data_IF_534599924859
#
_entry.id   IF_534599924859
#
_cell.length_a   1.000
_cell.length_b   1.000
_cell.length_c   1.000
_cell.angle_alpha   90.00
_cell.angle_beta   90.00
_cell.angle_gamma   90.00
#
_symmetry.space_group_name_H-M   'P 1'
#
loop_
_entity.id
_entity.type
_entity.pdbx_description
1 polymer ?
#
# COMPACT_ATOMS: atom_id res chain seq x y z
N UNK A 1 -9.69 23.38 -46.18
CA UNK A 1 -10.40 22.70 -44.61
C UNK A 1 -10.03 21.66 -44.26
N UNK A 2 -9.71 20.86 -44.80
CA UNK A 2 -9.53 19.39 -44.65
C UNK A 2 -8.20 19.22 -43.76
N UNK A 3 -7.06 19.81 -44.00
CA UNK A 3 -5.80 19.99 -43.67
C UNK A 3 -5.74 20.45 -41.91
N UNK A 4 -6.72 21.79 -41.43
CA UNK A 4 -6.96 22.25 -40.32
C UNK A 4 -7.45 21.33 -39.75
N UNK A 5 -8.62 20.37 -40.14
CA UNK A 5 -9.47 19.53 -39.42
C UNK A 5 -8.61 18.34 -38.88
N UNK A 6 -7.59 17.77 -39.77
CA UNK A 6 -6.73 17.03 -39.71
C UNK A 6 -5.67 16.89 -38.56
N UNK A 7 -5.55 18.36 -38.50
CA UNK A 7 -4.42 19.26 -37.37
C UNK A 7 -4.62 18.60 -36.13
N UNK A 8 -6.02 19.26 -35.86
CA UNK A 8 -6.66 19.46 -35.12
C UNK A 8 -7.28 18.41 -34.38
N UNK A 9 -7.64 17.18 -35.12
CA UNK A 9 -7.87 15.87 -34.50
C UNK A 9 -6.55 15.32 -33.92
N UNK A 10 -5.37 15.64 -34.56
CA UNK A 10 -4.02 14.86 -33.61
C UNK A 10 -3.86 15.38 -32.92
N UNK A 11 -4.16 17.16 -32.51
CA UNK A 11 -3.58 17.60 -31.49
C UNK A 11 -4.86 17.05 -29.77
N UNK A 12 -5.76 16.63 -30.39
CA UNK A 12 -7.04 16.08 -29.12
C UNK A 12 -6.57 14.71 -29.07
N UNK A 13 -6.29 13.87 -29.95
CA UNK A 13 -5.93 12.74 -29.97
C UNK A 13 -4.55 12.63 -29.30
N UNK A 14 -3.65 13.46 -29.17
CA UNK A 14 -2.32 13.55 -28.26
C UNK A 14 -3.12 14.03 -26.75
N UNK A 15 -3.77 14.87 -26.52
CA UNK A 15 -4.08 15.07 -25.40
C UNK A 15 -5.04 14.25 -24.55
N UNK A 16 -6.18 13.26 -25.46
CA UNK A 16 -6.43 11.93 -24.89
C UNK A 16 -5.48 10.96 -24.24
N UNK A 17 -4.47 10.84 -25.45
CA UNK A 17 -3.55 9.47 -24.84
C UNK A 17 -2.77 10.34 -23.34
N UNK A 18 -2.02 11.56 -23.38
CA UNK A 18 -2.13 11.77 -22.15
C UNK A 18 -2.44 11.38 -20.93
N UNK A 19 -4.45 12.22 -20.93
CA UNK A 19 -5.18 12.06 -20.12
C UNK A 19 -5.12 10.57 -19.95
N UNK A 20 -5.28 9.86 -20.93
CA UNK A 20 -5.59 8.25 -20.29
C UNK A 20 -4.22 7.42 -19.72
N UNK A 21 -3.43 7.90 -19.90
CA UNK A 21 -1.33 7.77 -19.34
C UNK A 21 -1.86 7.95 -17.69
N UNK A 22 -2.28 9.32 -17.75
CA UNK A 22 -2.21 9.88 -16.76
C UNK A 22 -3.21 8.93 -15.42
N UNK A 23 -4.36 8.87 -16.07
CA UNK A 23 -5.71 8.14 -15.34
C UNK A 23 -5.00 6.84 -15.41
N UNK A 24 -4.79 6.15 -15.64
CA UNK A 24 -3.76 4.65 -15.20
C UNK A 24 -2.81 4.72 -14.30
N UNK A 25 -2.40 5.62 -14.62
CA UNK A 25 -1.39 5.86 -12.91
C UNK A 25 -1.72 6.07 -12.07
N UNK A 26 -2.80 6.94 -12.33
CA UNK A 26 -3.64 7.50 -11.18
C UNK A 26 -4.55 6.06 -10.08
N UNK A 27 -5.07 5.60 -11.49
CA UNK A 27 -5.58 4.07 -10.75
C UNK A 27 -5.03 3.08 -10.38
N UNK A 28 -3.56 3.16 -10.97
CA UNK A 28 -2.54 2.23 -10.09
C UNK A 28 -2.33 2.51 -9.03
N UNK A 29 -2.40 3.92 -8.69
CA UNK A 29 -1.82 4.38 -6.81
C UNK A 29 -3.14 4.26 -6.17
N UNK A 30 -4.12 4.29 -6.78
CA UNK A 30 -5.52 4.18 -6.08
C UNK A 30 -5.55 2.40 -5.38
N UNK A 31 -4.83 1.67 -6.22
CA UNK A 31 -5.41 0.27 -6.04
C UNK A 31 -3.82 0.11 -4.87
N UNK A 32 -3.28 0.91 -5.30
CA UNK A 32 -1.86 0.04 -4.76
C UNK A 32 -1.37 0.74 -3.24
N UNK A 33 -0.49 1.92 -3.37
CA UNK A 33 0.12 2.53 -1.85
C UNK A 33 -1.18 3.21 -1.46
N UNK A 34 -2.08 3.27 -1.86
CA UNK A 34 -3.44 4.05 -1.40
C UNK A 34 -4.45 3.07 -1.14
N UNK A 35 -4.67 1.96 -1.01
CA UNK A 35 -5.50 0.96 -1.03
C UNK A 35 -4.78 -0.10 -0.01
N UNK A 36 -5.46 0.52 1.50
CA UNK A 36 -5.18 -0.16 2.70
C UNK A 36 -5.31 -1.71 3.12
N UNK A 37 -6.40 -2.50 2.23
CA UNK A 37 -5.62 -3.66 1.66
C UNK A 37 -4.58 -4.11 1.17
N UNK A 38 -4.42 -3.81 -0.05
CA UNK A 38 -3.38 -4.02 -0.70
C UNK A 38 -2.09 -3.75 0.13
N UNK A 39 -1.94 -2.85 1.22
CA UNK A 39 -0.82 -2.29 2.18
C UNK A 39 -0.93 -3.83 2.95
N UNK A 40 -1.65 -4.00 3.74
CA UNK A 40 -2.20 -5.08 4.56
C UNK A 40 -1.64 -6.88 4.18
N UNK A 41 -2.11 -6.74 2.75
CA UNK A 41 -1.75 -8.02 2.39
C UNK A 41 -0.37 -8.43 1.73
N UNK A 42 -0.12 -6.56 1.33
CA UNK A 42 1.79 -7.00 1.04
C UNK A 42 2.34 -7.35 2.27
N UNK A 43 1.74 -6.54 3.03
CA UNK A 43 3.18 -6.66 4.58
C UNK A 43 2.78 -8.32 4.51
N UNK A 44 1.98 -8.80 4.67
CA UNK A 44 1.79 -10.36 4.84
C UNK A 44 2.37 -11.51 3.86
N UNK A 45 2.17 -10.97 2.82
CA UNK A 45 2.74 -11.76 1.49
C UNK A 45 4.49 -11.51 2.29
N UNK A 46 5.16 -10.32 2.43
CA UNK A 46 6.72 -9.89 2.68
C UNK A 46 7.05 -10.50 3.89
N UNK A 47 6.26 -11.06 4.12
CA UNK A 47 6.19 -11.55 6.00
C UNK A 47 7.25 -10.71 7.16
N UNK A 48 6.55 -8.93 6.48
CA UNK A 48 7.29 -8.04 7.55
C UNK A 48 7.35 -7.76 8.73
N UNK A 49 5.91 -8.42 9.62
CA UNK A 49 5.61 -8.66 10.99
C UNK A 49 6.76 -9.76 11.64
N UNK A 50 7.01 -10.26 10.73
CA UNK A 50 8.22 -11.50 11.72
C UNK A 50 9.38 -10.93 10.99
N UNK A 51 9.86 -10.27 10.40
CA UNK A 51 11.41 -9.50 10.34
C UNK A 51 11.17 -8.56 11.30
N UNK A 52 9.97 -7.48 11.57
CA UNK A 52 10.16 -6.52 12.82
C UNK A 52 10.14 -7.28 14.03
N UNK A 53 9.25 -8.46 13.87
CA UNK A 53 9.57 -9.47 15.96
C UNK A 53 10.63 -9.44 15.91
N UNK A 54 11.33 -10.37 14.72
CA UNK A 54 12.89 -10.87 15.02
C UNK A 54 13.76 -9.61 15.19
N UNK A 55 13.69 -8.35 14.82
CA UNK A 55 14.44 -7.36 15.16
C UNK A 55 14.30 -6.92 16.87
N UNK A 56 13.19 -7.27 16.43
CA UNK A 56 12.83 -6.59 18.05
C UNK A 56 13.63 -7.42 19.22
N UNK A 57 13.40 -9.00 18.96
CA UNK A 57 13.60 -9.84 19.88
C UNK A 57 15.77 -9.63 20.12
N UNK A 58 15.87 -8.97 18.78
CA UNK A 58 17.62 -9.26 18.79
C UNK A 58 17.92 -7.63 19.64
N UNK A 59 17.04 -6.96 19.97
CA UNK A 59 17.41 -5.77 20.40
C UNK A 59 16.82 -5.98 22.29
N UNK A 60 16.08 -6.87 22.47
CA UNK A 60 15.97 -7.34 23.82
C UNK A 60 16.70 -8.35 24.76
N UNK A 61 17.20 -9.02 23.53
CA UNK A 61 18.83 -10.03 23.54
C UNK A 61 19.85 -8.88 24.28
N UNK A 62 20.36 -7.97 23.67
CA UNK A 62 21.07 -7.02 23.89
C UNK A 62 21.14 -6.62 25.59
N UNK A 63 20.16 -6.54 26.01
CA UNK A 63 19.88 -6.07 27.13
C UNK A 63 20.19 -6.86 28.57
N UNK A 64 21.00 -6.17 28.93
CA UNK A 64 21.40 -7.15 30.16
C UNK A 64 20.76 -7.77 30.98
N UNK A 65 19.77 -7.18 31.36
CA UNK A 65 18.48 -7.51 31.99
C UNK A 65 18.10 -8.50 31.56
N UNK A 66 17.78 -8.87 30.49
CA UNK A 66 17.00 -9.81 29.55
C UNK A 66 17.66 -11.03 29.61
N UNK A 67 18.96 -11.26 29.72
CA UNK A 67 20.02 -12.12 29.14
C UNK A 67 20.20 -12.64 30.69
N UNK A 68 20.72 -11.54 31.77
CA UNK A 68 20.26 -12.27 33.10
C UNK A 68 19.06 -13.13 33.41
N UNK A 69 17.84 -12.65 33.12
CA UNK A 69 16.98 -13.06 33.71
C UNK A 69 15.66 -14.10 33.03
N UNK A 70 16.18 -13.69 31.50
CA UNK A 70 14.98 -14.79 30.67
C UNK A 70 15.94 -15.06 29.37
N UNK A 71 16.03 -16.64 29.40
CA UNK A 71 16.79 -17.16 28.44
C UNK A 71 16.17 -17.21 26.95
N UNK A 72 16.57 -17.51 26.10
CA UNK A 72 16.05 -17.22 24.49
C UNK A 72 14.76 -18.06 24.08
N UNK A 73 14.60 -19.12 25.05
CA UNK A 73 13.45 -20.15 24.64
C UNK A 73 11.89 -19.43 25.37
N UNK A 74 12.18 -18.31 26.16
CA UNK A 74 11.08 -17.71 26.89
C UNK A 74 10.75 -16.70 25.66
N UNK A 75 11.77 -15.82 25.70
CA UNK A 75 11.55 -14.43 24.93
C UNK A 75 10.80 -15.30 23.72
N UNK A 76 11.70 -16.15 23.16
CA UNK A 76 10.83 -16.92 21.60
C UNK A 76 9.73 -17.08 21.87
N UNK A 77 8.98 -17.87 23.38
CA UNK A 77 7.26 -18.09 23.54
C UNK A 77 6.37 -17.23 23.23
N UNK A 78 7.03 -16.00 24.43
CA UNK A 78 6.55 -14.43 24.58
C UNK A 78 6.18 -14.00 22.90
N UNK A 79 6.86 -13.86 22.26
CA UNK A 79 7.04 -13.19 20.95
C UNK A 79 6.01 -14.16 20.27
N UNK A 80 6.30 -15.83 20.35
CA UNK A 80 5.11 -16.11 19.41
C UNK A 80 3.52 -15.82 20.14
N UNK A 81 3.80 -16.15 21.47
CA UNK A 81 2.25 -15.45 21.51
C UNK A 81 2.00 -14.27 21.28
N UNK A 82 2.71 -12.90 21.21
CA UNK A 82 2.53 -11.51 20.90
C UNK A 82 2.06 -11.79 19.14
N UNK A 83 2.80 -12.19 18.29
CA UNK A 83 2.67 -12.10 17.12
C UNK A 83 1.69 -12.06 16.46
N UNK A 84 0.07 -13.32 16.61
CA UNK A 84 -0.81 -12.39 16.26
C UNK A 84 -1.87 -10.90 17.02
N UNK A 85 -1.42 -10.88 17.86
CA UNK A 85 -2.04 -9.86 18.62
C UNK A 85 -1.25 -8.45 17.81
N UNK A 86 0.04 -8.50 17.91
CA UNK A 86 1.01 -7.40 17.24
C UNK A 86 0.10 -7.57 15.37
N UNK A 87 0.48 -8.28 14.88
CA UNK A 87 -0.69 -8.40 13.45
C UNK A 87 -1.86 -7.85 13.38
N UNK A 88 -2.51 -8.22 14.08
CA UNK A 88 -4.10 -7.42 14.85
C UNK A 88 -4.20 -6.25 14.79
N UNK A 89 -3.02 -5.72 15.45
CA UNK A 89 -3.16 -4.14 15.76
C UNK A 89 -2.33 -3.26 15.01
N UNK A 90 -1.50 -3.77 14.26
CA UNK A 90 -0.98 -3.65 12.78
C UNK A 90 -2.23 -3.35 11.87
N UNK A 91 -3.04 -3.92 11.19
CA UNK A 91 -3.99 -3.85 10.57
C UNK A 91 -4.91 -3.19 10.74
N UNK A 92 -5.45 -3.28 12.03
CA UNK A 92 -5.97 -1.77 12.98
C UNK A 92 -5.44 -0.10 12.29
N UNK A 93 -4.16 -0.66 12.61
CA UNK A 93 -3.66 1.17 12.85
C UNK A 93 -3.22 1.45 11.35
N UNK A 94 -3.41 0.36 10.49
CA UNK A 94 -3.26 0.71 9.42
C UNK A 94 -4.38 1.23 8.21
N UNK A 95 -5.71 0.61 8.59
CA UNK A 95 -6.85 0.49 8.24
C UNK A 95 -7.26 1.80 8.68
N UNK A 96 -7.21 2.15 9.96
CA UNK A 96 -7.36 3.62 10.80
C UNK A 96 -6.92 4.62 10.08
N UNK A 97 -5.13 4.57 9.89
CA UNK A 97 -4.46 5.64 8.83
C UNK A 97 -5.27 5.97 7.57
N UNK A 98 -5.80 4.66 6.65
CA UNK A 98 -6.00 4.99 5.56
C UNK A 98 -7.24 5.60 6.14
N UNK A 99 -8.37 4.93 6.39
CA UNK A 99 -9.76 5.74 7.06
C UNK A 99 -9.50 7.43 7.58
N UNK A 100 -8.41 7.60 8.13
CA UNK A 100 -8.10 9.24 8.02
C UNK A 100 -7.41 9.87 6.79
N UNK A 101 -7.04 9.04 6.18
CA UNK A 101 -6.60 9.65 5.34
C UNK A 101 -7.17 10.20 3.98
N UNK A 102 -8.48 9.30 3.89
CA UNK A 102 -9.59 9.30 2.95
C UNK A 102 -10.99 10.31 3.54
N UNK A 103 -10.58 10.37 4.61
CA UNK A 103 -11.68 10.94 5.34
C UNK A 103 -11.46 12.54 6.46
N UNK A 104 -12.45 13.29 6.50
CA UNK A 104 -12.09 14.51 7.50
C UNK A 104 -12.40 13.99 9.22
N UNK A 105 -12.39 12.68 9.98
CA UNK A 105 -12.04 12.43 11.14
C UNK A 105 -10.27 13.02 11.24
N UNK A 106 -10.55 13.12 13.08
CA UNK A 106 -9.40 13.05 13.50
C UNK A 106 -8.95 11.46 13.44
N UNK A 107 -7.41 11.32 13.87
CA UNK A 107 -6.72 10.16 13.91
C UNK A 107 -6.52 9.88 15.19
N UNK A 108 -8.12 9.08 16.21
CA UNK A 108 -8.24 9.18 17.63
C UNK A 108 -7.56 7.30 17.22
N UNK A 109 -6.65 6.36 16.98
CA UNK A 109 -6.76 5.15 17.02
C UNK A 109 -5.56 4.99 18.36
N UNK A 110 -6.00 4.59 19.45
CA UNK A 110 -5.67 3.75 20.49
C UNK A 110 -5.55 2.37 20.19
N UNK A 111 -4.45 2.16 20.66
CA UNK A 111 -3.67 1.48 21.01
C UNK A 111 -4.17 0.44 22.54
N UNK A 112 -4.54 -0.23 22.79
CA UNK A 112 -4.84 -1.34 24.25
C UNK A 112 -3.32 -2.25 24.10
N UNK A 113 -2.45 -1.96 25.30
CA UNK A 113 -1.14 -2.83 25.60
C UNK A 113 -1.68 -3.93 26.52
N UNK A 114 -2.95 -3.84 27.16
CA UNK A 114 -3.20 -5.01 28.01
C UNK A 114 -3.43 -6.24 27.61
N UNK A 115 -3.67 -6.84 26.36
CA UNK A 115 -3.20 -8.40 25.88
C UNK A 115 -1.65 -8.55 25.77
N UNK A 116 -0.34 -7.66 25.63
CA UNK A 116 0.91 -7.31 25.81
C UNK A 116 0.89 -7.57 27.53
N UNK A 117 0.42 -6.81 28.21
CA UNK A 117 0.90 -6.99 29.86
C UNK A 117 0.71 -8.68 30.31
N UNK A 118 -1.18 -9.02 30.06
CA UNK A 118 -1.56 -10.31 30.21
C UNK A 118 -0.55 -11.21 29.78
N UNK A 119 -0.16 -11.15 28.71
CA UNK A 119 1.03 -12.36 28.04
C UNK A 119 2.31 -11.94 28.47
N UNK A 120 3.21 -11.18 28.83
CA UNK A 120 4.09 -11.31 29.66
C UNK A 120 3.76 -11.86 31.35
N UNK A 121 2.83 -11.35 31.99
CA UNK A 121 2.70 -11.77 33.09
C UNK A 121 2.00 -13.41 33.24
N UNK A 122 1.73 -13.97 32.60
CA UNK A 122 1.56 -15.35 31.94
C UNK A 122 2.33 -15.77 32.07
N UNK A 123 3.49 -15.16 30.92
CA UNK A 123 4.66 -16.03 31.18
C UNK A 123 5.30 -16.39 31.93
N UNK A 124 5.52 -15.20 32.46
CA UNK A 124 6.88 -14.97 33.27
C UNK A 124 6.30 -16.05 34.56
N UNK A 125 4.91 -16.03 35.35
CA UNK A 125 4.82 -16.43 36.23
C UNK A 125 4.66 -18.18 35.44
N UNK A 126 4.89 -19.29 34.23
CA UNK A 126 4.24 -19.72 34.29
C UNK A 126 5.90 -20.61 34.07
N UNK A 127 7.25 -19.26 34.24
CA UNK A 127 8.25 -20.10 34.05
C UNK A 127 8.71 -19.66 35.47
N UNK A 128 8.04 -18.96 36.26
CA UNK A 128 8.87 -18.91 37.74
C UNK A 128 8.07 -20.51 38.55
N UNK A 129 7.09 -20.46 38.16
CA UNK A 129 6.64 -22.00 38.70
C UNK A 129 7.16 -23.57 38.03
N UNK A 130 7.51 -23.53 36.83
CA UNK A 130 8.50 -24.81 35.70
C UNK A 130 9.84 -24.87 36.64
N UNK A 131 10.25 -23.46 36.12
CA UNK A 131 12.16 -23.03 37.12
C UNK A 131 12.43 -22.25 38.06
N UNK A 132 11.86 -22.76 39.47
CA UNK A 132 12.39 -21.43 40.44
C UNK A 132 13.77 -20.70 39.94
N UNK A 133 13.87 -19.51 39.68
CA UNK A 133 14.94 -18.61 39.93
C UNK A 133 15.54 -19.14 41.36
N UNK A 134 17.08 -18.67 40.99
CA UNK A 134 18.04 -19.50 42.00
C UNK A 134 17.86 -18.70 43.51
N UNK A 135 17.44 -17.91 43.40
CA UNK A 135 17.35 -17.74 44.53
C UNK A 135 15.86 -17.69 45.54
N UNK A 136 14.57 -18.37 44.86
CA UNK A 136 13.75 -19.17 44.86
C UNK A 136 13.21 -20.70 44.99
N UNK A 137 14.59 -20.99 44.55
CA UNK A 137 14.72 -22.76 45.15
C UNK A 137 14.94 -23.07 46.28
N UNK A 138 13.22 -23.74 46.83
CA UNK A 138 12.54 -23.96 47.92
C UNK A 138 11.72 -22.90 48.73
N UNK A 139 11.40 -21.72 48.09
CA UNK A 139 10.36 -21.13 48.45
C UNK A 139 9.38 -21.28 49.17
N UNK A 140 8.37 -21.07 50.07
CA UNK A 140 6.86 -21.08 49.82
C UNK A 140 6.09 -20.34 49.04
N UNK A 141 5.30 -21.10 48.69
CA UNK A 141 3.89 -21.02 47.47
C UNK A 141 3.64 -19.26 47.75
N UNK A 142 3.35 -18.83 48.93
CA UNK A 142 3.44 -17.35 49.35
C UNK A 142 4.55 -16.79 49.06
N UNK A 143 5.84 -16.83 49.00
CA UNK A 143 6.67 -16.06 48.77
C UNK A 143 6.94 -16.15 47.49
N UNK A 144 6.75 -16.83 46.82
CA UNK A 144 6.51 -16.97 45.11
C UNK A 144 5.51 -15.59 44.61
N UNK A 145 4.13 -15.82 44.80
CA UNK A 145 3.12 -15.18 44.71
C UNK A 145 3.60 -13.25 45.19
N UNK A 146 4.47 -13.13 46.15
CA UNK A 146 4.60 -11.97 47.18
C UNK A 146 5.69 -11.43 45.65
N UNK A 147 6.35 -12.46 45.09
CA UNK A 147 7.52 -11.76 44.02
C UNK A 147 7.19 -11.31 42.63
N UNK A 148 5.78 -12.58 42.26
CA UNK A 148 5.48 -11.94 41.59
C UNK A 148 4.47 -10.90 41.06
N UNK A 149 3.96 -10.73 42.27
CA UNK A 149 3.10 -9.03 42.63
C UNK A 149 3.77 -8.29 42.34
N UNK A 150 5.18 -8.31 42.76
CA UNK A 150 6.26 -7.14 42.90
C UNK A 150 6.69 -7.06 41.51
N UNK A 151 6.74 -8.20 40.70
CA UNK A 151 7.16 -8.00 39.14
C UNK A 151 6.36 -7.60 38.47
N UNK A 152 4.81 -7.79 38.53
CA UNK A 152 3.58 -7.58 38.15
C UNK A 152 3.45 -5.91 38.07
N UNK A 153 3.86 -5.59 39.40
CA UNK A 153 3.76 -3.95 39.20
C UNK A 153 4.12 -3.51 38.60
N UNK A 154 5.84 -3.67 38.46
CA UNK A 154 6.98 -3.46 37.23
C UNK A 154 6.35 -3.37 36.38
N UNK A 155 5.83 -4.60 35.99
CA UNK A 155 5.35 -4.44 34.35
C UNK A 155 4.56 -3.76 34.13
N UNK A 156 3.62 -3.14 34.91
CA UNK A 156 2.54 -2.23 34.77
C UNK A 156 3.02 -0.64 34.88
N UNK A 157 3.96 -0.69 35.74
CA UNK A 157 4.58 0.63 35.06
C UNK A 157 5.15 0.86 34.06
N UNK A 158 5.81 -0.12 33.56
CA UNK A 158 7.35 -0.41 32.15
C UNK A 158 6.50 -0.46 31.14
N UNK A 159 5.06 -1.14 30.92
CA UNK A 159 4.39 -1.32 29.80
C UNK A 159 3.01 -0.18 30.26
N UNK A 160 3.07 1.07 29.37
CA UNK A 160 1.65 1.59 29.45
C UNK A 160 0.05 0.67 28.87
N UNK A 161 -0.73 1.59 30.05
CA UNK A 161 -2.19 0.61 29.38
C UNK A 161 -2.99 0.64 28.17
N UNK A 162 -2.41 1.79 27.26
CA UNK A 162 -2.71 2.33 25.93
C UNK A 162 -1.39 3.03 25.60
N UNK A 163 -1.68 3.06 24.27
CA UNK A 163 -0.27 3.69 23.46
C UNK A 163 -1.39 4.19 22.50
N UNK A 164 -1.80 6.23 22.21
CA UNK A 164 -2.05 7.21 21.54
C UNK A 164 -1.05 6.86 20.21
N UNK A 165 -1.52 6.63 18.91
CA UNK A 165 -0.66 6.91 18.01
C UNK A 165 0.26 8.40 18.14
N UNK A 166 -0.28 9.29 17.93
CA UNK A 166 0.30 10.54 18.61
C UNK A 166 1.85 10.47 19.28
N UNK A 167 2.14 9.44 20.13
CA UNK A 167 3.18 9.40 21.35
C UNK A 167 3.89 7.77 20.36
N UNK A 168 3.33 7.58 19.48
CA UNK A 168 4.34 6.49 18.85
C UNK A 168 5.03 7.11 17.78
N UNK A 169 3.86 7.68 16.95
CA UNK A 169 4.67 8.10 15.65
C UNK A 169 5.52 9.84 15.80
N UNK A 170 4.80 10.25 16.67
CA UNK A 170 5.67 11.59 17.08
C UNK A 170 5.31 13.34 15.87
N UNK A 171 5.34 14.06 16.56
CA UNK A 171 4.67 15.07 15.45
C UNK A 171 5.22 15.40 14.46
N UNK A 172 6.25 15.41 14.08
CA UNK A 172 7.05 14.64 12.44
C UNK A 172 6.11 14.06 12.06
N UNK A 173 5.90 13.09 11.65
CA UNK A 173 5.30 12.13 11.32
C UNK A 173 3.74 12.34 10.88
N UNK A 174 3.32 12.72 12.28
CA UNK A 174 2.00 13.48 11.88
C UNK A 174 1.76 14.84 10.87
N UNK A 175 2.77 15.63 10.81
CA UNK A 175 2.87 16.51 10.05
C UNK A 175 3.17 15.81 8.42
N UNK A 176 3.98 15.12 8.79
CA UNK A 176 3.68 14.66 6.88
C UNK A 176 2.44 13.65 6.55
N UNK A 177 1.86 12.78 7.65
CA UNK A 177 0.38 12.65 7.47
C UNK A 177 -0.25 13.46 6.99
N UNK A 178 -0.35 14.46 7.44
CA UNK A 178 -1.34 15.94 7.05
C UNK A 178 -0.63 16.29 5.44
N UNK A 179 0.06 15.87 5.19
CA UNK A 179 0.84 16.53 3.79
C UNK A 179 0.46 15.02 3.09
N UNK A 180 0.34 14.16 3.32
CA UNK A 180 -0.19 13.34 2.52
C UNK A 180 -1.60 12.63 2.15
N UNK A 181 -2.02 13.54 3.58
CA UNK A 181 -3.53 13.73 3.11
C UNK A 181 -3.74 14.46 2.27
N UNK A 182 -3.15 15.64 1.85
CA UNK A 182 -3.28 16.61 0.86
C UNK A 182 -3.25 16.17 -0.34
N UNK A 183 -1.93 15.71 -0.54
CA UNK A 183 -1.95 15.35 -1.20
C UNK A 183 -3.03 13.66 -2.03
N UNK A 184 -3.51 12.72 -1.48
CA UNK A 184 -4.47 11.82 -1.65
C UNK A 184 -6.01 12.92 -2.49
N UNK A 185 -6.11 13.64 -1.45
CA UNK A 185 -7.18 14.75 -1.87
C UNK A 185 -7.24 15.52 -3.48
N UNK A 186 -5.81 15.61 -3.71
CA UNK A 186 -5.49 16.26 -4.83
C UNK A 186 -5.69 15.12 -6.02
N UNK A 187 -4.64 13.83 -5.30
CA UNK A 187 -5.11 12.55 -6.37
C UNK A 187 -6.89 12.42 -6.60
N UNK A 188 -7.31 12.48 -5.80
CA UNK A 188 -9.08 11.92 -5.78
C UNK A 188 -9.69 13.25 -7.15
N UNK A 189 -9.16 14.58 -6.95
CA UNK A 189 -9.68 15.54 -7.52
C UNK A 189 -8.95 15.33 -8.91
N UNK A 190 -8.05 15.35 -9.10
CA UNK A 190 -7.68 15.29 -10.26
C UNK A 190 -7.94 13.22 -11.23
N UNK A 191 -8.07 12.57 -10.66
CA UNK A 191 -8.86 11.36 -10.98
C UNK A 191 -10.13 11.94 -11.33
N UNK A 192 -11.36 12.10 -11.40
CA UNK A 192 -12.47 13.01 -11.37
C UNK A 192 -12.52 13.93 -12.65
N UNK A 193 -11.27 14.93 -12.15
CA UNK A 193 -10.93 16.02 -13.55
C UNK A 193 -10.57 15.13 -14.89
N UNK A 194 -9.81 14.08 -14.83
CA UNK A 194 -8.93 13.59 -15.97
C UNK A 194 -10.38 12.72 -16.75
N UNK A 195 -10.68 11.99 -15.85
CA UNK A 195 -12.04 11.23 -16.61
C UNK A 195 -13.09 12.41 -16.84
N UNK A 196 -13.27 13.45 -16.59
CA UNK A 196 -14.29 14.54 -17.00
C UNK A 196 -13.73 14.82 -18.40
N UNK A 197 -11.94 15.30 -18.42
CA UNK A 197 -11.45 15.82 -19.42
C UNK A 197 -11.57 14.77 -20.74
N UNK A 198 -11.16 13.37 -20.09
CA UNK A 198 -11.24 12.34 -21.52
C UNK A 198 -12.86 12.02 -22.26
N UNK A 199 -13.46 11.79 -21.14
CA UNK A 199 -14.98 12.22 -21.70
C UNK A 199 -15.32 13.54 -22.79
N UNK A 200 -14.82 14.52 -22.37
CA UNK A 200 -15.11 15.67 -22.87
C UNK A 200 -13.98 15.72 -24.23
N UNK A 201 -12.89 15.27 -24.50
CA UNK A 201 -11.78 15.07 -25.69
C UNK A 201 -12.82 13.97 -26.64
N UNK A 202 -13.20 13.48 -25.99
CA UNK A 202 -13.96 11.78 -26.70
C UNK A 202 -15.03 12.80 -27.52
N UNK A 203 -15.54 13.31 -27.00
CA UNK A 203 -17.05 14.42 -27.74
C UNK A 203 -16.40 15.22 -28.37
N UNK A 204 -15.14 16.10 -28.05
CA UNK A 204 -14.64 17.13 -29.33
C UNK A 204 -13.92 16.55 -30.91
N UNK A 205 -13.30 15.45 -30.32
CA UNK A 205 -12.84 14.51 -31.49
C UNK A 205 -14.34 13.87 -32.37
N UNK A 206 -15.10 13.71 -31.64
CA UNK A 206 -16.17 13.03 -32.44
C UNK A 206 -16.98 14.03 -33.25
N UNK A 207 -17.40 15.46 -32.26
CA UNK A 207 -17.52 16.80 -33.22
C UNK A 207 -16.69 17.41 -34.53
N UNK A 208 -15.51 17.49 -33.83
CA UNK A 208 -14.39 17.93 -35.36
C UNK A 208 -14.83 16.50 -36.62
N UNK A 209 -14.95 15.33 -36.27
CA UNK A 209 -15.45 14.09 -37.48
C UNK A 209 -16.51 14.27 -38.27
N UNK A 210 -17.68 15.68 -37.50
CA UNK A 210 -18.82 15.27 -37.92
C UNK A 210 -19.81 14.50 -37.87
N UNK A 211 -19.52 13.48 -36.34
CA UNK A 211 -20.04 12.84 -36.28
C UNK A 211 -20.24 10.86 -37.38
N UNK A 212 -19.14 11.37 -37.84
CA UNK A 212 -18.89 10.26 -39.04
C UNK A 212 -18.46 9.17 -38.05
N UNK A 213 -18.82 7.78 -38.10
CA UNK A 213 -18.74 6.81 -37.11
C UNK A 213 -17.47 6.41 -37.09
N UNK A 214 -17.16 5.80 -38.82
CA UNK A 214 -16.03 5.36 -38.93
C UNK A 214 -14.46 5.73 -38.64
N UNK A 215 -14.41 7.59 -39.02
CA UNK A 215 -13.44 7.83 -38.62
C UNK A 215 -12.82 8.22 -37.01
N UNK A 216 -13.90 8.62 -36.22
CA UNK A 216 -13.96 8.50 -35.03
C UNK A 216 -13.28 6.93 -34.14
N UNK A 217 -14.61 6.41 -34.82
CA UNK A 217 -13.87 4.55 -33.95
C UNK A 217 -12.77 4.06 -34.58
N UNK A 218 -12.05 4.18 -35.58
CA UNK A 218 -10.69 4.12 -36.19
C UNK A 218 -9.89 4.82 -34.84
N UNK A 219 -9.58 5.86 -35.02
CA UNK A 219 -8.52 6.90 -34.72
C UNK A 219 -8.33 6.97 -32.97
N UNK A 220 -10.12 6.77 -32.05
CA UNK A 220 -9.81 6.65 -30.67
C UNK A 220 -8.98 5.01 -30.72
N UNK A 221 -9.69 4.33 -31.16
CA UNK A 221 -9.33 2.61 -31.09
C UNK A 221 -7.83 2.67 -31.64
N UNK A 222 -7.17 3.18 -32.19
CA UNK A 222 -5.76 3.85 -32.37
C UNK A 222 -4.69 3.84 -31.25
N UNK A 223 -5.81 5.11 -30.55
CA UNK A 223 -4.97 5.59 -29.39
C UNK A 223 -5.54 4.89 -27.81
N UNK A 224 -6.31 4.31 -27.47
CA UNK A 224 -6.18 2.76 -27.13
C UNK A 224 -5.27 1.83 -26.99
N UNK A 225 -5.20 1.24 -28.20
CA UNK A 225 -4.27 0.47 -28.49
C UNK A 225 -2.72 0.96 -27.97
N UNK A 226 -2.27 2.59 -28.69
CA UNK A 226 -0.86 3.09 -28.36
C UNK A 226 -1.05 2.76 -26.91
N UNK A 227 -1.76 3.61 -25.84
CA UNK A 227 -2.09 3.77 -24.71
C UNK A 227 -1.56 2.43 -23.73
N UNK A 228 -2.54 1.37 -24.25
CA UNK A 228 -2.73 -0.04 -23.84
C UNK A 228 -1.10 -0.62 -24.23
N UNK A 229 -0.23 -0.62 -25.06
CA UNK A 229 0.98 -0.66 -25.16
C UNK A 229 1.97 0.16 -24.03
N UNK A 230 1.91 1.31 -24.71
CA UNK A 230 2.96 2.25 -23.57
C UNK A 230 2.30 1.53 -21.85
N UNK A 231 1.50 1.72 -21.46
CA UNK A 231 1.14 0.95 -20.11
C UNK A 231 1.57 -0.57 -20.08
N UNK A 232 1.64 -1.61 -20.82
CA UNK A 232 2.44 -2.90 -21.02
C UNK A 232 3.95 -2.24 -21.06
N UNK A 233 4.02 -2.11 -21.90
CA UNK A 233 6.01 -1.74 -21.72
C UNK A 233 6.26 -0.96 -20.17
N UNK A 234 5.24 0.38 -19.66
CA UNK A 234 5.77 1.26 -18.99
C UNK A 234 5.92 -0.41 -17.54
N UNK A 235 5.36 -0.88 -17.59
CA UNK A 235 5.18 -2.14 -16.81
C UNK A 235 6.01 -2.89 -16.46
N UNK A 236 6.52 -3.23 -17.88
CA UNK A 236 8.14 -4.04 -17.99
C UNK A 236 9.41 -3.58 -17.27
N UNK A 237 9.26 -1.96 -16.44
CA UNK A 237 10.19 -1.17 -15.85
C UNK A 237 9.83 -1.43 -14.83
N UNK A 238 9.82 -2.79 -13.91
CA UNK A 238 9.65 -3.29 -12.57
C UNK A 238 10.78 -3.69 -12.32
N UNK A 239 12.64 -3.50 -12.78
CA UNK A 239 13.39 -3.40 -12.71
C UNK A 239 13.98 -1.99 -12.11
N UNK A 240 13.25 -0.61 -12.52
CA UNK A 240 13.07 0.35 -12.64
C UNK A 240 12.52 1.12 -11.04
N UNK A 241 11.74 0.66 -10.69
CA UNK A 241 10.83 0.60 -9.55
C UNK A 241 11.24 -0.30 -8.46
N UNK A 242 12.20 -1.28 -8.87
CA UNK A 242 13.06 -1.95 -7.50
C UNK A 242 13.88 -1.23 -7.09
N UNK A 243 14.85 -0.48 -8.40
CA UNK A 243 15.63 -0.44 -8.00
C UNK A 243 15.45 1.46 -7.46
N UNK A 244 14.29 2.08 -8.15
CA UNK A 244 14.11 3.14 -6.96
C UNK A 244 13.78 2.63 -5.65
N UNK A 245 12.80 2.08 -5.56
CA UNK A 245 12.54 1.07 -3.89
C UNK A 245 13.70 0.95 -3.42
N UNK A 246 14.47 0.16 -3.83
CA UNK A 246 15.91 -0.07 -3.20
C UNK A 246 16.61 0.90 -2.65
N UNK A 247 16.83 1.88 -3.73
CA UNK A 247 17.46 3.30 -2.86
C UNK A 247 16.93 4.01 -1.86
N UNK A 248 15.79 4.37 -2.09
CA UNK A 248 14.58 4.50 -0.66
C UNK A 248 15.17 3.77 0.66
N UNK A 249 15.13 2.53 0.33
CA UNK A 249 15.20 1.45 1.30
C UNK A 249 16.89 1.80 1.89
N UNK A 250 17.51 1.60 0.77
CA UNK A 250 19.37 1.64 1.37
C UNK A 250 19.44 2.54 2.54
N UNK A 251 19.09 3.79 2.83
CA UNK A 251 18.95 4.90 3.73
C UNK A 251 18.75 4.58 5.30
N UNK A 252 17.57 3.50 5.32
CA UNK A 252 17.12 3.13 6.12
C UNK A 252 17.74 1.91 7.26
N UNK A 253 18.77 1.18 7.01
CA UNK A 253 20.22 0.59 7.59
C UNK A 253 18.80 -0.69 8.22
N UNK A 254 18.09 -0.69 8.61
CA UNK A 254 17.30 -1.88 9.37
C UNK A 254 16.83 -2.49 8.66
N UNK A 255 16.45 -2.50 6.96
CA UNK A 255 15.72 -3.72 6.71
C UNK A 255 16.54 -4.56 5.16
N UNK A 256 17.43 -4.84 5.34
CA UNK A 256 18.16 -5.98 4.65
C UNK A 256 17.41 -7.02 4.06
N UNK A 257 16.81 -7.59 5.22
CA UNK A 257 15.63 -8.33 4.43
C UNK A 257 14.61 -8.38 3.69
N UNK A 258 14.30 -6.91 3.41
CA UNK A 258 12.40 -6.26 2.68
C UNK A 258 13.40 -6.07 1.26
N UNK A 259 15.01 -5.86 1.74
CA UNK A 259 15.48 -5.42 0.18
C UNK A 259 15.59 -6.78 -1.02
N UNK A 260 15.58 -7.74 -0.66
CA UNK A 260 15.32 -9.30 -1.38
C UNK A 260 14.14 -9.31 -1.75
N UNK A 261 13.34 -8.58 -1.09
CA UNK A 261 11.47 -9.00 -1.75
C UNK A 261 11.41 -7.56 -2.37
N UNK A 262 11.81 -6.28 -2.47
CA UNK A 262 11.56 -5.23 -3.03
C UNK A 262 11.24 -5.69 -5.04
N UNK A 263 11.78 -6.54 -5.61
CA UNK A 263 11.51 -6.82 -6.63
C UNK A 263 9.96 -7.77 -6.69
N UNK A 264 9.54 -8.45 -5.61
CA UNK A 264 8.35 -8.65 -5.88
C UNK A 264 7.30 -7.63 -5.54
N UNK A 265 7.50 -6.69 -4.68
CA UNK A 265 6.80 -5.61 -4.35
C UNK A 265 6.55 -4.67 -5.52
N UNK A 266 7.59 -4.51 -6.55
CA UNK A 266 7.48 -3.70 -7.28
C UNK A 266 6.86 -3.84 -8.56
N UNK A 267 6.35 -5.28 -8.86
CA UNK A 267 6.20 -6.44 -8.95
C UNK A 267 4.08 -6.62 -8.97
N UNK A 268 4.21 -6.45 -7.87
CA UNK A 268 2.99 -6.34 -7.30
C UNK A 268 1.86 -4.79 -6.99
N UNK A 269 2.73 -3.65 -7.32
CA UNK A 269 2.79 -2.47 -7.16
C UNK A 269 2.37 -1.80 -8.86
N UNK A 270 2.70 -2.60 -9.60
CA UNK A 270 2.32 -2.33 -11.50
C UNK A 270 1.59 -3.72 -11.79
N UNK A 271 1.11 -4.28 -10.71
CA UNK A 271 0.11 -5.53 -11.37
C UNK A 271 -1.51 -4.73 -12.11
N UNK A 272 -1.58 -3.69 -11.21
CA UNK A 272 -2.90 -2.54 -12.10
C UNK A 272 -2.49 -1.99 -13.04
N UNK A 273 -1.67 -1.29 -13.74
CA UNK A 273 -0.96 -0.81 -15.13
C UNK A 273 -0.53 -1.97 -16.11
N UNK A 274 -0.26 -3.00 -15.71
CA UNK A 274 -0.53 -3.94 -16.70
C UNK A 274 -1.84 -4.00 -17.26
N UNK A 275 -2.93 -4.66 -15.90
CA UNK A 275 -3.98 -5.00 -16.43
C UNK A 275 -5.15 -3.92 -17.46
N UNK A 276 -4.53 -2.68 -16.36
CA UNK A 276 -5.13 -1.39 -17.27
C UNK A 276 -4.57 -1.58 -18.98
N UNK A 277 -3.40 -1.55 -18.86
CA UNK A 277 -3.11 -1.56 -20.87
C UNK A 277 -3.69 -2.67 -21.33
N UNK A 278 -4.24 -4.21 -20.95
CA UNK A 278 -4.75 -5.31 -21.53
C UNK A 278 -6.28 -4.73 -21.95
N UNK A 279 -6.61 -3.94 -20.54
CA UNK A 279 -8.20 -3.50 -21.15
C UNK A 279 -8.15 -2.38 -22.46
N UNK A 280 -7.19 -1.57 -22.40
CA UNK A 280 -7.33 -0.54 -22.98
C UNK A 280 -7.06 -1.33 -24.47
N UNK A 281 -5.69 -2.38 -24.65
CA UNK A 281 -5.28 -2.82 -25.88
C UNK A 281 -6.27 -3.80 -26.48
N UNK A 282 -7.61 -3.58 -25.91
CA UNK A 282 -8.44 -4.99 -25.93
C UNK A 282 -9.84 -4.50 -26.56
N UNK A 283 -10.13 -3.14 -26.04
CA UNK A 283 -10.90 -2.77 -26.15
C UNK A 283 -10.61 -1.51 -27.47
N UNK A 284 -9.45 -1.24 -27.72
CA UNK A 284 -8.83 -0.33 -28.68
C UNK A 284 -8.71 -1.30 -30.03
N UNK A 285 -8.42 -2.52 -29.82
CA UNK A 285 -8.60 -3.16 -31.24
C UNK A 285 -10.33 -4.03 -31.40
N UNK A 286 -11.19 -4.08 -30.50
CA UNK A 286 -12.57 -4.01 -31.06
C UNK A 286 -13.14 -2.85 -31.58
N UNK A 287 -12.67 -1.82 -31.11
CA UNK A 287 -13.02 -0.76 -31.89
C UNK A 287 -12.49 -0.43 -33.68
N UNK A 288 -11.15 -0.61 -33.51
CA UNK A 288 -10.50 -0.87 -34.56
C UNK A 288 -11.19 -1.87 -35.77
N UNK A 289 -11.83 -3.00 -35.17
CA UNK A 289 -12.93 -4.02 -35.92
C UNK A 289 -13.92 -3.53 -36.45
N UNK A 290 -14.60 -2.89 -35.15
CA UNK A 290 -15.62 -2.08 -35.43
C UNK A 290 -15.65 -0.91 -36.88
N UNK A 291 -14.96 -0.47 -36.79
CA UNK A 291 -14.49 0.67 -37.73
C UNK A 291 -14.60 0.36 -39.20
N UNK A 292 -14.22 -1.11 -39.52
CA UNK A 292 -13.88 -1.47 -40.76
C UNK A 292 -15.05 -2.17 -41.03
N UNK A 293 -16.22 -2.31 -40.30
CA UNK A 293 -17.70 -3.27 -40.80
C UNK A 293 -18.53 -1.69 -41.20
N UNK A 294 -18.22 -0.29 -40.88
CA UNK A 294 -18.59 0.48 -41.94
C UNK A 294 -18.35 1.07 -42.74
N UNK A 295 -19.67 0.55 -43.81
CA UNK A 295 -19.43 0.81 -45.10
C UNK A 295 -18.89 2.36 -45.67
N UNK A 296 -18.06 2.59 -46.17
CA UNK A 296 -18.02 4.31 -47.04
C UNK A 296 -19.14 4.58 -47.66
N UNK A 297 -20.12 5.71 -47.21
CA UNK A 297 -20.85 6.67 -48.17
C UNK A 297 -20.56 6.63 -49.19
N UNK A 298 -21.60 5.99 -50.43
CA UNK A 298 -21.43 6.18 -51.73
C UNK A 298 -21.40 7.11 -52.13
N UNK A 299 -20.37 8.03 -52.40
CA UNK A 299 -20.37 9.40 -53.00
C UNK A 299 -21.12 9.21 -54.33
N UNK A 300 -22.32 9.67 -54.46
CA UNK A 300 -23.47 9.89 -55.05
C UNK A 300 -22.61 10.32 -56.73
N UNK A 301 -22.16 9.99 -57.31
CA UNK A 301 -21.12 10.71 -58.70
C UNK A 301 -22.40 11.67 -59.14
N UNK A 302 -21.87 13.11 -59.08
CA UNK A 302 -22.49 14.54 -59.63
C UNK A 302 -22.56 14.53 -60.88
N UNK A 303 -23.50 13.71 -61.94
CA UNK A 303 -23.42 14.41 -62.88
C UNK A 303 -23.61 15.60 -63.13
#
# INVERSE_FOLDING_TARGET
MGVARGCLSVILCFFLLTVLVLLGSIITLDQTILNADFVIAELDKLDVYSTVVEQAKAQLLEQEFVQQFISTNILNQMFDKLKPWLEEQADIIIRGTYAHLHSDQELDITISLQPVRSIVKETVREIVLQSPLSGLEGASQSQIEAFLSQIYTEIDKAIPASLTLDAILGQQTIAQLQHLKQVIYYISIAYKALIGLAVLLLLFIALVHWWQPKPVTRDTGIIFIIVGIVCILGSLLDVLVAKAIGCLAGESGGLFELQTKVPQLARDLIAPARSYGIAFLSEGIVLVLISLQFRPSATSPKY
#
